data_IF_373988723961
#
_entry.id   IF_373988723961
#
_cell.length_a   1.000
_cell.length_b   1.000
_cell.length_c   1.000
_cell.angle_alpha   90.00
_cell.angle_beta   90.00
_cell.angle_gamma   90.00
#
_symmetry.space_group_name_H-M   'P 1'
#
loop_
_entity.id
_entity.type
_entity.pdbx_description
1 polymer ?
#
# COMPACT_ATOMS: atom_id res chain seq x y z
N UNK A 1 -2.55 -13.92 19.27
CA UNK A 1 -3.03 -13.45 18.16
C UNK A 1 -2.15 -12.51 16.97
N UNK A 2 -2.56 -13.11 16.02
CA UNK A 2 -1.40 -13.11 15.19
C UNK A 2 -2.40 -11.87 14.31
N UNK A 3 -0.98 -10.90 13.75
CA UNK A 3 -1.18 -9.78 12.90
C UNK A 3 -2.66 -9.46 12.32
N UNK A 4 -2.54 -10.98 11.36
CA UNK A 4 -4.28 -11.04 10.53
C UNK A 4 -5.17 -10.68 11.16
N UNK A 5 -4.94 -12.09 12.31
CA UNK A 5 -6.51 -12.12 13.18
C UNK A 5 -7.11 -10.54 13.45
N UNK A 6 -5.47 -9.60 14.15
CA UNK A 6 -5.74 -8.83 14.73
C UNK A 6 -6.58 -7.66 13.63
N UNK A 7 -6.01 -7.52 12.70
CA UNK A 7 -6.58 -6.85 11.57
C UNK A 7 -8.04 -7.11 10.77
N UNK A 8 -8.16 -8.13 10.61
CA UNK A 8 -9.58 -8.86 10.42
C UNK A 8 -10.51 -8.28 11.22
N UNK A 9 -10.38 -8.11 12.35
CA UNK A 9 -11.16 -7.89 13.52
C UNK A 9 -11.55 -6.38 13.69
N UNK A 10 -10.39 -5.73 13.72
CA UNK A 10 -10.19 -4.14 14.05
C UNK A 10 -10.50 -3.01 12.49
N UNK A 11 -9.80 -3.62 11.69
CA UNK A 11 -9.37 -2.87 10.45
C UNK A 11 -10.03 -3.10 9.05
N UNK A 12 -11.26 -2.06 8.91
CA UNK A 12 -12.12 -2.13 7.88
C UNK A 12 -11.55 -1.29 6.46
N UNK A 13 -11.70 -1.86 5.35
CA UNK A 13 -11.38 -1.05 4.04
C UNK A 13 -11.75 0.11 3.87
N UNK A 14 -11.30 1.27 4.32
CA UNK A 14 -12.03 2.83 3.63
C UNK A 14 -11.09 3.76 4.30
N UNK A 15 -11.39 4.68 4.05
CA UNK A 15 -10.58 6.20 4.55
C UNK A 15 -11.61 7.22 5.07
N UNK A 16 -10.71 7.73 5.88
CA UNK A 16 -11.86 8.99 6.92
C UNK A 16 -11.34 10.64 5.95
N UNK A 17 -12.23 11.13 5.48
CA UNK A 17 -11.98 12.70 5.07
C UNK A 17 -11.02 14.22 5.59
N UNK A 18 -10.77 14.57 5.17
CA UNK A 18 -10.09 16.51 5.58
C UNK A 18 -11.21 16.88 7.20
N UNK A 19 -12.60 16.42 7.07
CA UNK A 19 -14.14 16.90 7.59
C UNK A 19 -14.30 16.00 8.81
N UNK A 20 -13.62 14.28 8.73
CA UNK A 20 -14.12 13.50 9.63
C UNK A 20 -14.88 12.73 8.96
N UNK A 21 -15.66 12.87 7.92
CA UNK A 21 -16.44 11.52 7.79
C UNK A 21 -16.13 10.16 7.01
N UNK A 22 -16.55 9.50 7.29
CA UNK A 22 -15.95 7.75 7.05
C UNK A 22 -16.11 7.70 5.39
N UNK A 23 -15.49 7.28 4.52
CA UNK A 23 -15.87 6.52 3.47
C UNK A 23 -15.45 4.86 3.21
N UNK A 24 -16.49 3.84 3.33
CA UNK A 24 -16.29 2.58 3.32
C UNK A 24 -16.46 2.06 1.76
N UNK A 25 -15.43 1.41 1.55
CA UNK A 25 -15.44 0.27 0.61
C UNK A 25 -15.63 1.28 -0.83
N UNK A 26 -15.41 2.39 -1.17
CA UNK A 26 -14.83 3.38 -1.99
C UNK A 26 -14.14 4.46 -1.78
N UNK A 27 -13.84 5.01 -3.20
CA UNK A 27 -12.69 6.09 -3.08
C UNK A 27 -13.18 7.47 -3.98
N UNK A 28 -14.66 7.91 -3.42
CA UNK A 28 -15.34 8.48 -4.36
C UNK A 28 -14.60 10.07 -3.54
N UNK A 29 -13.87 11.07 -4.26
CA UNK A 29 -13.68 12.22 -3.74
C UNK A 29 -12.29 11.74 -2.59
N UNK A 30 -11.55 10.96 -2.74
CA UNK A 30 -10.53 10.71 -2.30
C UNK A 30 -9.51 11.74 -2.64
N UNK A 31 -8.66 11.30 -3.45
CA UNK A 31 -7.80 12.84 -4.82
C UNK A 31 -8.22 14.06 -4.01
N UNK A 32 -9.19 14.73 -3.09
CA UNK A 32 -9.77 15.98 -2.97
C UNK A 32 -9.65 15.94 -1.22
N UNK A 33 -9.95 14.96 -0.54
CA UNK A 33 -10.08 15.05 0.63
C UNK A 33 -9.41 13.82 1.60
N UNK A 34 -8.84 12.92 1.12
CA UNK A 34 -7.74 11.94 1.39
C UNK A 34 -6.73 12.65 2.39
N UNK A 35 -6.27 12.26 3.52
CA UNK A 35 -4.93 12.23 3.99
C UNK A 35 -4.68 10.80 4.50
N UNK A 36 -3.13 10.57 3.99
CA UNK A 36 -2.94 9.18 4.97
C UNK A 36 -3.18 9.53 6.54
N UNK A 37 -3.95 8.33 7.08
CA UNK A 37 -3.73 8.57 9.03
C UNK A 37 -2.43 8.00 9.10
N UNK A 38 -2.43 8.19 10.24
CA UNK A 38 -1.16 7.82 11.29
C UNK A 38 -1.53 6.44 11.72
N UNK A 39 -0.64 5.45 12.06
CA UNK A 39 -1.19 4.32 11.96
C UNK A 39 -2.19 4.23 13.94
N UNK A 40 -1.59 5.31 14.88
CA UNK A 40 -2.71 5.09 15.68
C UNK A 40 -3.94 5.88 15.78
N UNK A 41 -4.20 7.45 14.32
CA UNK A 41 -5.50 7.43 14.02
C UNK A 41 -6.62 6.28 13.21
N UNK A 42 -5.41 5.77 12.56
CA UNK A 42 -6.11 3.99 12.07
C UNK A 42 -6.61 3.15 12.88
N UNK A 43 -5.60 2.97 13.75
CA UNK A 43 -6.39 2.05 14.85
C UNK A 43 -7.71 2.43 15.91
N UNK A 44 -7.57 3.97 15.78
CA UNK A 44 -8.57 4.14 17.03
C UNK A 44 -10.14 4.49 15.54
N UNK A 45 -9.77 4.55 14.46
CA UNK A 45 -10.92 5.13 13.70
C UNK A 45 -11.47 3.27 13.14
N UNK A 46 -10.81 2.39 13.30
CA UNK A 46 -10.67 0.91 12.53
C UNK A 46 -10.63 1.21 10.63
N UNK A 47 -10.19 2.52 10.56
CA UNK A 47 -10.25 2.59 8.96
C UNK A 47 -9.05 2.52 8.17
N UNK A 48 -8.43 1.85 7.16
CA UNK A 48 -7.30 2.33 6.18
C UNK A 48 -7.55 1.53 5.07
N UNK A 49 -7.41 2.10 3.62
CA UNK A 49 -6.68 1.94 2.53
C UNK A 49 -5.71 0.83 2.55
N UNK A 50 -5.34 0.08 1.13
CA UNK A 50 -4.20 -0.11 0.74
C UNK A 50 -2.80 0.37 1.38
N UNK A 51 -3.18 1.88 1.30
CA UNK A 51 -1.73 2.46 2.11
C UNK A 51 -1.39 2.31 3.36
N UNK A 52 -2.60 2.72 4.02
CA UNK A 52 -2.94 2.63 5.73
C UNK A 52 -2.14 1.28 6.24
N UNK A 53 -2.86 0.04 5.25
CA UNK A 53 -2.36 -1.23 5.80
C UNK A 53 -1.43 -1.54 5.44
N UNK A 54 -0.62 -1.25 4.27
CA UNK A 54 0.60 -1.67 4.04
C UNK A 54 1.57 -0.91 5.13
N UNK A 55 1.34 0.42 5.31
CA UNK A 55 2.19 1.24 6.30
C UNK A 55 1.77 0.43 7.70
N UNK A 56 1.36 -0.06 8.27
CA UNK A 56 1.34 -1.08 9.20
C UNK A 56 1.61 -2.24 9.49
N UNK A 57 1.54 -3.13 8.65
CA UNK A 57 1.96 -3.99 8.14
C UNK A 57 3.98 -4.19 8.20
N UNK A 58 4.18 -2.82 7.41
CA UNK A 58 5.39 -2.68 7.31
C UNK A 58 5.97 -2.46 8.69
N UNK A 59 5.51 -1.42 9.58
CA UNK A 59 5.96 -1.35 10.78
C UNK A 59 5.56 -2.45 11.47
N UNK A 60 4.77 -3.31 12.04
CA UNK A 60 4.92 -3.97 12.92
C UNK A 60 6.06 -5.00 12.13
N UNK A 61 6.56 -5.29 10.79
CA UNK A 61 7.55 -6.10 10.69
C UNK A 61 9.01 -5.33 10.73
N UNK A 62 9.40 -4.48 10.31
CA UNK A 62 10.34 -3.51 11.49
C UNK A 62 10.68 -3.54 12.84
N UNK A 63 9.33 -3.15 13.37
CA UNK A 63 9.15 -3.38 14.90
C UNK A 63 9.71 -5.11 15.35
N UNK A 64 9.40 -6.19 14.65
CA UNK A 64 9.22 -7.30 15.32
C UNK A 64 11.28 -7.88 14.56
N UNK A 65 11.84 -6.89 13.66
CA UNK A 65 13.20 -7.28 13.17
C UNK A 65 13.28 -7.99 11.86
N UNK A 66 12.05 -8.23 11.01
CA UNK A 66 11.82 -9.46 10.23
C UNK A 66 12.44 -8.53 8.71
N UNK A 67 13.25 -8.83 7.87
CA UNK A 67 13.40 -8.11 6.51
C UNK A 67 12.18 -8.45 6.11
N UNK A 68 12.04 -7.04 5.30
CA UNK A 68 11.15 -6.96 4.46
C UNK A 68 11.46 -5.64 3.43
N UNK A 69 10.05 -5.79 2.63
CA UNK A 69 10.49 -4.49 1.36
C UNK A 69 8.88 -4.36 1.29
N UNK A 70 9.09 -2.99 1.36
CA UNK A 70 7.69 -2.30 0.94
C UNK A 70 7.19 -1.68 -0.68
N UNK A 71 6.09 -1.92 -1.31
CA UNK A 71 5.81 -1.98 -2.26
C UNK A 71 4.89 -0.85 -2.82
N UNK A 72 4.78 -0.03 -3.60
CA UNK A 72 3.78 0.63 -4.04
C UNK A 72 3.64 0.49 -5.56
N UNK A 73 2.58 -0.11 -5.99
CA UNK A 73 2.43 0.16 -7.60
C UNK A 73 1.13 0.84 -8.11
N UNK A 74 1.35 1.79 -8.70
CA UNK A 74 0.16 3.14 -9.21
C UNK A 74 0.44 3.47 -10.96
N UNK A 75 -0.57 4.23 -11.02
CA UNK A 75 -0.08 5.00 -12.68
C UNK A 75 0.02 6.21 -12.30
N UNK A 76 0.59 7.03 -12.74
CA UNK A 76 1.16 8.20 -12.78
C UNK A 76 0.10 9.16 -12.75
N UNK A 77 -0.15 10.27 -11.98
CA UNK A 77 -1.28 11.41 -11.70
C UNK A 77 -0.89 12.56 -12.91
N UNK A 78 -1.39 12.52 -14.04
CA UNK A 78 -1.60 13.59 -14.88
C UNK A 78 -2.67 14.57 -14.73
N UNK A 79 -2.20 15.65 -15.06
CA UNK A 79 -3.84 16.72 -15.64
C UNK A 79 -4.88 15.75 -16.34
N UNK A 80 -4.27 15.14 -17.21
CA UNK A 80 -5.58 14.27 -17.93
C UNK A 80 -6.32 13.27 -17.93
N UNK A 81 -5.57 12.40 -16.59
CA UNK A 81 -6.43 11.35 -15.83
C UNK A 81 -6.84 11.74 -14.30
N UNK A 82 -6.98 12.66 -13.84
CA UNK A 82 -7.25 12.80 -12.49
C UNK A 82 -8.71 12.28 -12.27
N UNK A 83 -9.48 12.58 -12.89
CA UNK A 83 -11.09 11.95 -13.73
C UNK A 83 -10.71 10.63 -13.37
N UNK A 84 -9.96 9.72 -13.88
CA UNK A 84 -10.47 8.76 -13.91
C UNK A 84 -9.66 7.86 -12.69
N UNK A 85 -10.34 6.24 -12.47
CA UNK A 85 -10.20 5.36 -11.45
C UNK A 85 -8.90 5.74 -10.71
N UNK A 86 -9.21 6.07 -9.50
CA UNK A 86 -7.99 5.67 -8.63
C UNK A 86 -7.15 3.82 -8.55
N UNK A 87 -5.92 4.11 -9.25
CA UNK A 87 -5.15 2.59 -9.36
C UNK A 87 -3.71 3.05 -8.86
N UNK A 88 -3.89 2.67 -7.72
CA UNK A 88 -2.73 2.42 -6.92
C UNK A 88 -3.40 0.91 -5.77
N UNK A 89 -2.10 0.37 -5.62
CA UNK A 89 -2.32 -0.91 -4.61
C UNK A 89 -0.28 -0.68 -3.53
N UNK A 90 -0.46 -0.70 -2.18
CA UNK A 90 0.93 -0.81 -1.44
C UNK A 90 0.40 -2.01 -1.14
N UNK A 91 1.70 -3.04 -0.89
CA UNK A 91 1.75 -4.07 -0.20
C UNK A 91 3.26 -4.16 0.76
N UNK A 92 3.24 -5.76 0.91
CA UNK A 92 4.53 -5.87 1.91
C UNK A 92 4.57 -6.92 1.55
N UNK A 93 6.19 -7.31 1.17
CA UNK A 93 7.00 -8.57 1.23
C UNK A 93 7.90 -8.56 2.76
N UNK A 94 7.76 -10.01 3.44
CA UNK A 94 8.84 -10.25 4.30
C UNK A 94 9.26 -11.50 4.41
N UNK A 95 10.21 -11.45 4.54
CA UNK A 95 11.63 -12.56 4.71
C UNK A 95 11.13 -13.16 5.65
N UNK A 96 11.22 -14.71 5.80
CA UNK A 96 10.57 -15.64 6.93
C UNK A 96 11.50 -16.70 6.59
N UNK A 97 12.34 -17.19 7.31
CA UNK A 97 13.32 -18.48 6.93
C UNK A 97 14.34 -18.15 5.51
N UNK A 98 14.24 -19.06 4.81
CA UNK A 98 14.60 -18.94 3.16
C UNK A 98 13.71 -18.61 1.82
N UNK A 99 11.94 -18.13 2.32
CA UNK A 99 11.53 -17.85 1.82
C UNK A 99 10.88 -16.44 1.68
N UNK A 100 10.00 -16.18 0.97
CA UNK A 100 9.61 -14.73 1.14
C UNK A 100 7.81 -14.68 1.13
N UNK A 101 7.46 -14.08 1.84
CA UNK A 101 5.81 -13.78 2.17
C UNK A 101 4.84 -12.37 1.66
N UNK A 102 3.93 -12.64 0.95
CA UNK A 102 3.31 -11.40 0.79
C UNK A 102 2.31 -11.38 1.76
N UNK A 103 2.20 -10.37 2.78
CA UNK A 103 1.16 -10.36 3.60
C UNK A 103 0.33 -9.33 3.10
N UNK A 104 -1.10 -9.88 2.47
CA UNK A 104 -2.08 -9.10 1.83
C UNK A 104 -3.50 -9.06 2.82
N UNK A 105 -3.64 -7.68 3.14
CA UNK A 105 -5.27 -7.51 3.81
C UNK A 105 -6.35 -6.56 3.40
N UNK A 106 -5.72 -5.92 1.88
CA UNK A 106 -6.41 -4.77 1.79
C UNK A 106 -7.07 -5.24 0.36
N UNK A 107 -6.99 -6.22 -0.33
CA UNK A 107 -7.17 -6.73 -1.66
C UNK A 107 -7.95 -8.32 -0.92
N UNK A 108 -9.45 -8.09 -0.90
CA UNK A 108 -10.48 -9.07 0.06
C UNK A 108 -10.33 -9.88 -0.42
N UNK A 109 -10.15 -10.40 -2.03
CA UNK A 109 -9.87 -11.73 -2.81
C UNK A 109 -9.04 -12.25 -2.47
N UNK A 110 -7.92 -11.60 -2.82
CA UNK A 110 -6.35 -12.34 -2.14
C UNK A 110 -5.66 -11.90 -1.17
N UNK A 111 -6.64 -11.59 0.06
CA UNK A 111 -6.53 -11.62 1.34
C UNK A 111 -5.84 -13.16 1.99
N UNK A 112 -4.54 -12.75 2.84
CA UNK A 112 -4.08 -13.80 3.04
C UNK A 112 -2.59 -13.79 3.63
N UNK A 113 -1.71 -15.13 3.77
CA UNK A 113 -0.04 -14.58 3.84
C UNK A 113 0.39 -15.66 2.51
N UNK A 114 1.01 -15.49 1.69
CA UNK A 114 1.34 -15.75 0.07
C UNK A 114 2.42 -16.19 0.50
N UNK A 115 2.96 -17.50 -0.04
CA UNK A 115 3.94 -17.72 0.32
C UNK A 115 4.90 -17.64 -1.13
N UNK A 116 6.65 -17.44 -1.53
CA UNK A 116 7.23 -17.15 -2.56
C UNK A 116 8.53 -17.76 -2.31
N UNK A 117 9.09 -18.03 -3.68
CA UNK A 117 10.74 -18.40 -3.87
C UNK A 117 11.43 -17.33 -3.62
N UNK A 118 11.01 -16.10 -4.48
CA UNK A 118 11.80 -14.76 -4.60
C UNK A 118 11.16 -13.66 -4.36
N UNK A 119 11.56 -12.68 -4.25
CA UNK A 119 10.87 -11.66 -4.18
C UNK A 119 9.97 -10.95 -5.82
N UNK A 120 11.40 -11.61 -6.82
CA UNK A 120 10.85 -11.52 -8.31
C UNK A 120 9.53 -12.32 -8.61
N UNK A 121 9.30 -13.35 -8.12
CA UNK A 121 7.85 -14.06 -8.17
C UNK A 121 6.49 -13.53 -7.55
N UNK A 122 6.71 -13.07 -6.34
CA UNK A 122 6.07 -12.66 -5.54
C UNK A 122 5.18 -11.19 -6.54
N UNK A 123 6.62 -10.50 -6.68
CA UNK A 123 5.99 -9.21 -7.52
C UNK A 123 5.09 -9.69 -9.22
N UNK A 124 5.70 -10.52 -9.47
CA UNK A 124 5.18 -11.05 -11.34
C UNK A 124 3.69 -10.99 -10.90
N UNK A 125 3.48 -12.41 -10.08
CA UNK A 125 2.04 -13.01 -9.66
C UNK A 125 1.14 -11.51 -9.17
N UNK A 126 1.58 -11.11 -7.86
CA UNK A 126 0.80 -9.38 -7.64
C UNK A 126 0.31 -8.45 -8.52
N UNK A 127 1.44 -8.37 -9.47
CA UNK A 127 1.54 -7.54 -10.58
C UNK A 127 0.66 -7.97 -12.17
N UNK A 128 0.74 -9.16 -11.83
CA UNK A 128 0.31 -9.61 -13.21
C UNK A 128 -1.15 -9.08 -13.53
N UNK A 129 -1.94 -8.93 -13.03
CA UNK A 129 -3.77 -8.25 -12.54
C UNK A 129 -3.74 -7.36 -13.38
N UNK A 130 -2.39 -6.66 -12.90
CA UNK A 130 -2.31 -4.90 -13.18
C UNK A 130 -2.06 -4.24 -14.29
N UNK A 131 -1.16 -5.48 -15.26
CA UNK A 131 -0.99 -5.22 -17.13
C UNK A 131 -2.26 -4.86 -18.11
N UNK A 132 -3.34 -5.20 -18.12
CA UNK A 132 -4.11 -5.42 -18.61
C UNK A 132 -4.55 -4.40 -18.86
N UNK A 133 -4.45 -2.93 -18.72
CA UNK A 133 -4.92 -1.59 -18.54
C UNK A 133 -4.22 -0.64 -19.53
N UNK A 134 -3.21 -0.37 -20.08
CA UNK A 134 -2.64 0.58 -20.80
C UNK A 134 -2.00 1.68 -20.34
N UNK A 135 -2.02 2.12 -19.31
CA UNK A 135 -1.11 2.77 -18.35
C UNK A 135 0.04 2.76 -18.19
N UNK A 136 1.09 3.92 -17.95
CA UNK A 136 1.59 3.30 -17.53
C UNK A 136 1.98 3.27 -16.08
N UNK A 137 1.77 2.15 -15.52
CA UNK A 137 2.18 1.62 -14.13
C UNK A 137 3.14 1.19 -13.76
N UNK A 138 3.95 1.58 -12.81
CA UNK A 138 5.38 1.65 -12.17
C UNK A 138 5.28 0.72 -10.72
N UNK A 139 5.87 0.07 -10.54
CA UNK A 139 5.84 -0.75 -9.00
C UNK A 139 7.09 0.13 -8.83
N UNK A 140 7.35 0.63 -7.93
CA UNK A 140 8.45 1.36 -6.58
C UNK A 140 8.67 0.68 -5.48
N UNK A 141 9.81 0.38 -5.14
CA UNK A 141 10.04 0.38 -3.68
C UNK A 141 10.28 1.50 -3.01
N UNK A 142 9.86 1.52 -2.01
CA UNK A 142 9.61 2.63 -0.81
C UNK A 142 10.08 2.48 0.73
N UNK A 143 10.82 2.96 1.32
CA UNK A 143 10.93 3.00 2.78
C UNK A 143 9.91 3.02 3.64
N UNK A 144 9.01 3.78 3.54
CA UNK A 144 8.17 4.21 4.48
C UNK A 144 6.96 5.02 3.87
N UNK A 145 5.70 4.83 4.51
CA UNK A 145 4.12 5.87 4.12
C UNK A 145 4.55 6.78 5.13
N UNK A 146 4.85 7.85 4.58
CA UNK A 146 4.48 9.28 5.61
C UNK A 146 3.20 9.71 6.06
N UNK A 147 2.83 10.08 7.17
CA UNK A 147 1.12 10.26 7.59
C UNK A 147 1.09 11.69 7.06
N UNK A 148 -0.17 11.95 7.02
CA UNK A 148 -0.59 13.62 6.40
C UNK A 148 -0.66 14.01 5.01
N UNK A 149 0.20 13.27 4.10
CA UNK A 149 0.08 13.31 2.71
C UNK A 149 -1.03 13.62 2.11
N UNK A 150 -1.77 14.30 1.60
CA UNK A 150 -2.61 13.74 0.26
C UNK A 150 -2.12 12.98 -1.31
N UNK A 151 -3.12 12.43 -1.88
CA UNK A 151 -3.14 11.26 -2.48
C UNK A 151 -1.87 11.36 -3.36
N UNK A 152 -1.83 13.23 -4.31
CA UNK A 152 -1.35 14.12 -4.90
C UNK A 152 0.44 13.57 -4.16
N UNK A 153 0.83 13.94 -3.12
CA UNK A 153 1.97 14.50 -2.67
C UNK A 153 2.41 13.04 -2.22
N UNK A 154 1.69 12.06 -1.53
CA UNK A 154 2.21 10.44 -2.13
C UNK A 154 2.50 10.33 -3.05
N UNK A 155 1.76 10.52 -4.34
CA UNK A 155 2.52 9.95 -5.82
C UNK A 155 3.94 10.17 -6.15
N UNK A 156 3.49 11.61 -5.88
CA UNK A 156 5.39 12.70 -5.79
C UNK A 156 6.27 11.69 -4.88
N UNK A 157 6.08 12.01 -3.51
CA UNK A 157 6.92 11.17 -2.72
C UNK A 157 7.30 9.82 -3.35
N UNK A 158 6.56 8.57 -4.68
CA UNK A 158 6.63 7.49 -4.39
C UNK A 158 8.10 8.12 -5.72
N UNK A 159 7.40 8.88 -6.84
CA UNK A 159 8.15 9.33 -7.89
C UNK A 159 9.78 9.28 -7.25
N UNK A 160 10.27 9.95 -6.08
CA UNK A 160 11.50 9.98 -5.92
C UNK A 160 12.35 9.16 -5.76
N UNK A 161 11.51 7.69 -5.51
CA UNK A 161 12.43 6.72 -5.68
C UNK A 161 12.10 5.86 -6.87
N UNK A 162 11.72 6.74 -7.93
CA UNK A 162 11.58 5.99 -9.34
C UNK A 162 13.61 6.05 -10.01
N UNK A 163 14.31 6.80 -9.69
CA UNK A 163 15.61 7.04 -10.24
C UNK A 163 16.43 6.92 -9.48
N UNK A 164 16.03 6.51 -7.86
CA UNK A 164 16.91 6.19 -7.14
C UNK A 164 17.79 4.67 -7.06
N UNK A 165 17.52 3.79 -8.28
CA UNK A 165 17.91 2.61 -8.88
C UNK A 165 19.58 3.10 -9.36
N UNK A 166 20.29 4.25 -9.75
CA UNK A 166 21.34 4.23 -9.97
C UNK A 166 22.69 5.27 -9.18
N UNK A 167 22.72 5.17 -8.13
CA UNK A 167 23.32 5.10 -7.02
C UNK A 167 23.49 4.34 -6.02
N UNK A 168 24.10 3.07 -6.63
CA UNK A 168 24.97 2.21 -6.04
C UNK A 168 26.04 2.96 -5.86
N UNK A 169 27.01 3.48 -4.76
CA UNK A 169 28.44 3.79 -4.07
C UNK A 169 29.17 2.35 -3.69
#
# INVERSE_FOLDING_TARGET
>A
MELMDFMNVNIEYGWIDNQGFKHLNNLKGFRKNYRISSIDKMLEVGLGTCIEQAKMIKYFFDKMGFENKLYCYRSYETEENFDKDIRMHCFVLFKYNDSWYHFEHSNRPKRGIHKYDSVESAIEDITSGFKEHGDIRKLTEIDSIPSGLTFKEFNNFVNEFDDTKRKKI
#
